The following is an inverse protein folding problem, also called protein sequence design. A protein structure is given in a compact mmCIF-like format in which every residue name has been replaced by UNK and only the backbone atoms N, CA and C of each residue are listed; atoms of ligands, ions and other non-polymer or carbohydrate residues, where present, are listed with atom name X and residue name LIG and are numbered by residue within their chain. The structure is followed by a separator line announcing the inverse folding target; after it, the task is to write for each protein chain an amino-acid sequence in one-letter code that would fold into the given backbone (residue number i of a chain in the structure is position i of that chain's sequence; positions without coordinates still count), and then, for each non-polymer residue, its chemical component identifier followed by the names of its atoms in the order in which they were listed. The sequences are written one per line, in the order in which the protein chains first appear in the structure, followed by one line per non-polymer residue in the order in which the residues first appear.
data_IF_496876570033
#
_entry.id   IF_496876570033
#
_cell.length_a   1.000
_cell.length_b   1.000
_cell.length_c   1.000
_cell.angle_alpha   90.00
_cell.angle_beta   90.00
_cell.angle_gamma   90.00
#
_symmetry.space_group_name_H-M   'P 1'
#
loop_
_entity.id
_entity.type
_entity.pdbx_description
1 polymer ?
#
# COMPACT_ATOMS: atom_id res chain seq x y z
N UNK A 1 35.36 -6.64 9.49
CA UNK A 1 35.38 -5.47 8.75
C UNK A 1 35.32 -5.47 7.26
N UNK A 2 36.07 -6.80 7.05
CA UNK A 2 36.48 -7.24 5.58
C UNK A 2 35.08 -7.12 5.13
N UNK A 3 34.42 -8.62 5.71
CA UNK A 3 33.36 -8.69 4.99
C UNK A 3 31.64 -8.19 4.98
N UNK A 4 31.90 -7.13 5.74
CA UNK A 4 31.13 -5.49 5.72
C UNK A 4 31.53 -4.44 4.63
N UNK A 5 32.34 -4.41 4.02
CA UNK A 5 33.00 -3.74 3.05
C UNK A 5 32.25 -4.47 1.73
N UNK A 6 32.23 -6.04 1.91
CA UNK A 6 31.55 -6.57 1.02
C UNK A 6 30.32 -6.54 0.58
N UNK A 7 29.65 -6.38 1.72
CA UNK A 7 27.82 -6.00 1.50
C UNK A 7 27.82 -5.08 1.03
N UNK A 8 28.10 -3.71 1.33
CA UNK A 8 28.17 -2.86 1.01
C UNK A 8 28.25 -2.30 -0.77
N UNK A 9 29.67 -3.03 -1.26
CA UNK A 9 30.02 -3.33 -2.71
C UNK A 9 28.97 -3.61 -3.48
N UNK A 10 28.64 -4.91 -2.68
CA UNK A 10 27.43 -5.44 -3.53
C UNK A 10 26.03 -5.10 -3.89
N UNK A 11 25.67 -4.58 -2.03
CA UNK A 11 24.34 -3.64 -2.38
C UNK A 11 24.57 -2.33 -3.13
N UNK A 12 25.91 -1.55 -3.74
CA UNK A 12 25.98 -0.68 -4.46
C UNK A 12 25.95 -1.30 -5.95
N UNK A 13 26.67 -2.14 -6.53
CA UNK A 13 26.37 -2.70 -7.53
C UNK A 13 24.81 -3.22 -8.00
N UNK A 14 24.12 -3.60 -7.36
CA UNK A 14 22.89 -3.81 -7.37
C UNK A 14 22.09 -2.80 -7.79
N UNK A 15 22.75 -1.39 -6.90
CA UNK A 15 22.00 -0.46 -7.32
C UNK A 15 21.61 0.38 -8.52
N UNK A 16 22.64 -0.35 -9.06
CA UNK A 16 23.09 0.99 -10.74
C UNK A 16 22.78 0.39 -11.86
N UNK A 17 22.02 -0.46 -12.20
CA UNK A 17 21.27 -1.32 -13.53
C UNK A 17 19.47 -1.78 -13.42
N UNK A 18 19.10 -0.15 -14.33
CA UNK A 18 17.78 -0.78 -15.19
C UNK A 18 16.80 0.29 -15.00
N UNK A 19 17.14 1.05 -16.21
CA UNK A 19 15.78 2.52 -16.73
C UNK A 19 14.71 1.29 -17.42
N UNK A 20 13.94 0.80 -16.23
CA UNK A 20 12.39 0.17 -16.62
C UNK A 20 11.62 1.17 -16.76
N UNK A 21 10.85 1.37 -18.02
CA UNK A 21 9.66 1.93 -18.50
C UNK A 21 8.77 1.03 -17.97
N UNK A 22 8.36 0.98 -16.95
CA UNK A 22 6.88 0.39 -16.59
C UNK A 22 5.46 0.80 -16.19
N UNK A 23 4.46 0.61 -16.77
CA UNK A 23 3.42 1.43 -16.46
C UNK A 23 3.31 1.09 -14.64
N UNK A 24 3.24 2.17 -13.90
CA UNK A 24 3.01 2.17 -12.39
C UNK A 24 1.53 1.92 -12.12
N UNK A 25 1.70 1.07 -11.13
CA UNK A 25 0.69 1.10 -9.87
C UNK A 25 0.24 2.42 -9.14
N UNK A 26 -0.76 3.07 -8.82
CA UNK A 26 -0.39 3.88 -7.73
C UNK A 26 0.22 3.85 -6.85
N UNK A 27 1.65 4.84 -6.55
CA UNK A 27 2.05 4.99 -5.42
C UNK A 27 1.75 5.57 -4.20
N UNK A 28 2.11 4.85 -3.23
CA UNK A 28 1.12 5.41 -1.95
C UNK A 28 3.15 6.03 -0.85
N UNK A 29 3.12 7.47 -0.80
CA UNK A 29 4.32 7.12 0.07
C UNK A 29 4.48 6.54 1.66
N UNK A 30 2.97 7.03 2.08
CA UNK A 30 2.91 6.51 3.63
C UNK A 30 2.15 5.27 3.37
N UNK A 31 2.42 4.44 2.37
CA UNK A 31 2.40 2.67 2.41
C UNK A 31 2.14 1.90 3.73
N UNK A 32 3.24 2.32 4.81
CA UNK A 32 2.82 1.78 6.49
C UNK A 32 1.99 2.10 7.00
N UNK A 33 1.60 3.53 6.64
CA UNK A 33 -0.18 3.91 7.20
C UNK A 33 -1.01 2.96 6.67
N UNK A 34 -1.29 2.61 5.38
CA UNK A 34 -2.09 1.95 4.86
C UNK A 34 -1.54 0.85 4.29
N UNK A 35 -1.30 -0.20 4.61
CA UNK A 35 -0.70 -1.58 4.19
C UNK A 35 -1.74 -2.46 3.12
N UNK A 36 -3.16 -1.74 3.56
CA UNK A 36 -4.34 -2.82 3.21
C UNK A 36 -4.13 -2.50 1.59
N UNK A 37 -3.88 -1.23 0.92
CA UNK A 37 -3.48 -0.98 -0.15
C UNK A 37 -2.92 -1.62 -1.47
N UNK A 38 -1.77 -2.35 -0.32
CA UNK A 38 -1.14 -2.93 -0.98
C UNK A 38 -1.16 -4.55 -0.94
N UNK A 39 -1.39 -5.07 -0.09
CA UNK A 39 -1.72 -6.27 0.36
C UNK A 39 -3.06 -7.01 0.75
N UNK A 40 -4.11 -7.32 0.45
CA UNK A 40 -5.22 -7.81 0.90
C UNK A 40 -5.19 -8.64 2.19
N UNK A 41 -3.64 -9.21 2.44
CA UNK A 41 -3.54 -9.90 3.79
C UNK A 41 -3.65 -9.20 5.30
N UNK A 42 -3.72 -7.25 4.97
CA UNK A 42 -3.94 -6.56 6.07
C UNK A 42 -5.18 -6.29 6.57
N UNK A 43 -6.28 -6.83 5.55
CA UNK A 43 -7.65 -5.79 5.79
C UNK A 43 -8.09 -6.84 7.39
N UNK A 44 -8.58 -6.20 7.82
CA UNK A 44 -8.56 -5.67 9.47
C UNK A 44 -7.75 -6.72 10.41
N UNK A 45 -6.50 -6.70 9.91
CA UNK A 45 -4.84 -7.52 10.81
C UNK A 45 -4.58 -6.83 12.00
N UNK A 46 -5.33 -5.75 12.73
CA UNK A 46 -4.75 -4.70 13.82
C UNK A 46 -6.02 -5.10 14.73
N UNK A 47 -7.22 -5.82 14.18
CA UNK A 47 -8.10 -5.82 14.73
C UNK A 47 -9.27 -4.56 15.16
N UNK A 48 -9.12 -3.68 14.48
CA UNK A 48 -10.27 -2.21 14.37
C UNK A 48 -10.92 -2.52 13.16
N UNK A 49 -11.96 -1.50 13.06
CA UNK A 49 -12.76 -1.02 11.65
C UNK A 49 -12.01 0.56 11.74
N UNK A 50 -11.59 0.35 10.58
CA UNK A 50 -10.50 1.63 10.34
C UNK A 50 -10.61 2.26 8.88
N UNK A 51 -11.61 3.20 8.44
CA UNK A 51 -11.37 3.78 7.64
C UNK A 51 -10.49 4.78 7.09
N UNK A 52 -9.77 4.88 5.77
CA UNK A 52 -8.66 5.60 5.49
C UNK A 52 -9.05 6.42 4.19
N UNK A 53 -8.58 7.77 4.30
CA UNK A 53 -8.72 8.71 2.97
C UNK A 53 -7.35 9.27 2.52
N UNK A 54 -6.66 9.01 1.40
CA UNK A 54 -5.63 9.54 0.94
C UNK A 54 -5.81 10.08 -0.31
N UNK A 55 -4.98 11.19 -0.45
CA UNK A 55 -5.02 12.15 -1.68
C UNK A 55 -3.35 12.27 -1.57
N UNK A 56 -3.22 12.28 -2.80
CA UNK A 56 -1.76 11.91 -3.56
C UNK A 56 -1.49 12.91 -4.68
N UNK A 57 -1.19 14.07 -4.95
CA UNK A 57 -0.56 14.86 -6.19
C UNK A 57 0.76 15.02 -6.37
N UNK A 58 1.30 14.11 -7.16
CA UNK A 58 2.99 14.02 -7.54
C UNK A 58 3.00 15.33 -8.51
N UNK A 59 4.36 15.53 -8.75
CA UNK A 59 4.91 16.83 -9.63
C UNK A 59 3.81 18.20 -9.52
N UNK A 60 3.88 18.26 -8.31
CA UNK A 60 3.07 19.59 -8.14
C UNK A 60 3.35 20.77 -9.12
N UNK A 61 2.50 21.73 -9.79
CA UNK A 61 3.35 22.84 -10.77
C UNK A 61 3.61 22.19 -12.40
N UNK A 62 2.91 20.77 -12.82
CA UNK A 62 2.98 20.25 -13.99
C UNK A 62 1.52 19.59 -14.08
N UNK A 63 1.12 20.35 -15.72
CA UNK A 63 0.46 20.45 -15.71
C UNK A 63 -0.25 18.62 -16.61
N UNK A 64 -1.37 18.13 -15.98
CA UNK A 64 -1.79 17.01 -15.87
C UNK A 64 -0.65 15.79 -15.43
N UNK A 65 0.04 16.35 -14.57
CA UNK A 65 0.87 15.54 -13.19
C UNK A 65 -0.15 14.45 -12.81
N UNK A 66 0.34 13.26 -12.45
CA UNK A 66 0.16 11.90 -11.68
C UNK A 66 -1.28 12.80 -10.64
N UNK A 67 -1.92 12.42 -10.34
CA UNK A 67 -3.29 12.50 -9.12
C UNK A 67 -4.00 11.20 -8.23
N UNK A 68 -3.72 10.65 -7.40
CA UNK A 68 -4.70 9.55 -6.62
C UNK A 68 -5.28 9.58 -5.37
N UNK A 69 -6.46 9.71 -5.63
CA UNK A 69 -7.42 9.88 -4.39
C UNK A 69 -7.79 8.01 -4.14
N UNK A 70 -7.85 7.73 -2.93
CA UNK A 70 -8.22 6.87 -2.56
C UNK A 70 -8.95 6.73 -0.99
N UNK A 71 -9.90 5.72 -0.89
CA UNK A 71 -10.79 5.60 0.76
C UNK A 71 -10.67 4.11 0.61
N UNK A 72 -10.82 3.85 1.67
CA UNK A 72 -10.38 2.68 2.26
C UNK A 72 -10.96 2.19 3.55
N UNK A 73 -11.85 1.03 4.11
CA UNK A 73 -12.65 0.69 4.60
C UNK A 73 -12.14 -0.70 5.06
N UNK A 74 -11.82 -0.90 6.51
CA UNK A 74 -11.35 -2.64 6.96
C UNK A 74 -11.66 -2.59 7.96
N UNK A 75 -11.71 -3.74 8.23
CA UNK A 75 -12.88 -4.17 9.61
C UNK A 75 -12.11 -5.90 10.12
N UNK A 76 -11.84 -6.13 11.26
CA UNK A 76 -11.97 -7.87 11.43
C UNK A 76 -13.26 -8.47 12.31
N UNK A 77 -13.68 -9.37 11.85
CA UNK A 77 -15.31 -9.83 11.92
C UNK A 77 -14.39 -10.64 13.38
N UNK A 78 -14.99 -10.14 14.19
CA UNK A 78 -15.02 -10.57 15.60
C UNK A 78 -16.11 -11.69 16.01
N UNK A 79 -15.60 -13.04 16.35
CA UNK A 79 -17.13 -14.04 17.06
C UNK A 79 -17.55 -13.15 18.16
N UNK A 80 -19.07 -13.02 18.08
CA UNK A 80 -19.30 -12.11 19.15
C UNK A 80 -19.14 -12.79 20.90
N UNK A 81 -18.44 -12.13 21.88
CA UNK A 81 -17.96 -12.76 22.96
C UNK A 81 -19.40 -13.02 23.55
N UNK A 82 -19.53 -14.37 24.60
CA UNK A 82 -20.52 -14.67 25.72
C UNK A 82 -20.82 -13.41 26.66
N UNK A 83 -19.13 -12.76 26.93
CA UNK A 83 -19.44 -11.92 27.71
C UNK A 83 -20.66 -10.44 27.42
N UNK A 84 -20.39 -10.29 26.04
CA UNK A 84 -21.35 -9.13 25.85
C UNK A 84 -23.48 -9.55 25.52
N UNK A 85 -22.87 -10.75 25.95
CA UNK A 85 -24.37 -11.70 26.04
C UNK A 85 -25.15 -11.74 27.49
N UNK A 86 -23.85 -12.25 28.30
CA UNK A 86 -24.61 -12.02 29.43
C UNK A 86 -24.83 -11.47 30.45
N UNK A 87 -26.00 -11.10 31.09
CA UNK A 87 -26.25 -10.35 32.28
C UNK A 87 -25.57 -10.87 33.86
N UNK A 88 -25.09 -12.04 33.68
CA UNK A 88 -24.67 -12.60 34.92
C UNK A 88 -23.23 -12.46 35.66
N UNK A 89 -23.49 -12.19 36.90
CA UNK A 89 -22.33 -12.21 37.66
C UNK A 89 -21.22 -13.01 38.07
N UNK A 90 -20.99 -14.13 37.07
CA UNK A 90 -20.20 -15.32 37.08
C UNK A 90 -19.30 -14.99 35.96
N UNK A 91 -18.93 -13.44 35.58
CA UNK A 91 -17.80 -13.59 34.53
C UNK A 91 -17.00 -14.28 34.81
N UNK A 92 -16.48 -14.93 35.92
CA UNK A 92 -14.54 -15.53 36.22
C UNK A 92 -14.85 -16.85 35.27
N UNK A 93 -15.42 -17.31 34.52
CA UNK A 93 -15.71 -19.14 34.38
C UNK A 93 -15.49 -18.95 33.04
N UNK A 94 -15.97 -17.73 32.34
CA UNK A 94 -15.49 -17.43 30.64
C UNK A 94 -14.30 -17.58 30.27
N UNK A 95 -13.13 -18.75 29.48
CA UNK A 95 -12.46 -18.48 28.85
C UNK A 95 -12.44 -17.55 27.77
N UNK A 96 -11.70 -16.57 27.29
CA UNK A 96 -11.63 -15.16 26.35
C UNK A 96 -12.26 -16.55 24.87
N UNK A 97 -13.02 -15.76 24.43
CA UNK A 97 -13.20 -16.30 23.17
C UNK A 97 -12.17 -15.98 22.49
N UNK A 98 -11.74 -17.24 21.45
CA UNK A 98 -10.94 -16.68 20.56
C UNK A 98 -11.34 -15.64 19.58
N UNK A 99 -10.26 -14.55 19.07
CA UNK A 99 -10.77 -13.09 18.32
C UNK A 99 -10.95 -14.16 17.01
N UNK A 100 -11.74 -13.47 16.55
CA UNK A 100 -12.27 -13.34 15.13
C UNK A 100 -11.06 -13.81 14.15
N UNK A 101 -11.10 -14.83 13.43
CA UNK A 101 -9.96 -14.92 12.35
C UNK A 101 -10.02 -14.02 11.05
N UNK A 102 -11.39 -13.71 10.96
CA UNK A 102 -11.86 -13.05 9.43
C UNK A 102 -11.70 -11.73 9.46
N UNK A 103 -10.58 -11.49 8.11
CA UNK A 103 -10.78 -9.45 7.86
C UNK A 103 -11.73 -9.39 7.13
N UNK A 104 -12.15 -8.36 6.63
CA UNK A 104 -13.64 -7.82 5.56
C UNK A 104 -12.41 -6.23 5.24
N UNK A 105 -12.13 -6.06 4.01
CA UNK A 105 -11.95 -4.88 3.41
C UNK A 105 -12.33 -4.62 2.34
N UNK A 106 -12.93 -3.39 1.70
CA UNK A 106 -12.90 -2.36 0.94
C UNK A 106 -12.22 -1.41 0.41
N UNK A 107 -11.84 -1.14 -0.70
CA UNK A 107 -10.93 0.26 -1.62
C UNK A 107 -11.49 0.61 -2.52
N UNK A 108 -11.48 1.66 -2.30
CA UNK A 108 -11.93 2.67 -3.70
C UNK A 108 -10.77 3.53 -4.26
N UNK A 109 -10.60 3.59 -5.53
CA UNK A 109 -9.52 4.63 -5.96
C UNK A 109 -10.13 5.27 -7.35
N UNK A 110 -9.55 6.40 -7.45
CA UNK A 110 -9.06 7.35 -8.68
C UNK A 110 -7.97 7.60 -8.79
N UNK A 111 -7.34 7.28 -10.07
CA UNK A 111 -5.83 7.08 -10.09
C UNK A 111 -5.57 8.34 -11.52
N UNK A 112 -4.79 9.13 -11.71
CA UNK A 112 -5.28 9.87 -12.95
C UNK A 112 -3.67 10.17 -13.56
N UNK A 113 -3.30 9.94 -14.49
CA UNK A 113 -1.88 10.01 -14.92
C UNK A 113 -1.90 10.25 -16.45
N UNK A 114 -1.50 11.14 -16.55
CA UNK A 114 -1.85 12.42 -17.72
C UNK A 114 -2.75 11.75 -18.18
N UNK A 115 -2.87 11.01 -19.72
CA UNK A 115 -4.14 10.64 -20.26
C UNK A 115 -5.16 9.46 -20.06
N UNK A 116 -4.17 8.93 -19.06
CA UNK A 116 -4.93 7.79 -18.48
C UNK A 116 -5.59 8.04 -17.29
N UNK A 117 -6.75 7.89 -17.18
CA UNK A 117 -7.42 7.62 -16.11
C UNK A 117 -7.87 6.09 -15.83
N UNK A 118 -7.95 5.46 -14.53
CA UNK A 118 -8.19 4.70 -13.52
C UNK A 118 -8.66 4.80 -12.23
N UNK A 119 -10.48 4.15 -12.29
CA UNK A 119 -11.17 4.53 -11.50
C UNK A 119 -11.72 2.87 -10.66
N UNK A 120 -11.74 2.35 -9.84
CA UNK A 120 -11.52 1.25 -9.47
C UNK A 120 -12.38 0.95 -7.81
N UNK A 121 -12.44 -0.25 -7.94
CA UNK A 121 -13.08 -0.46 -6.86
C UNK A 121 -12.86 -1.99 -6.51
N UNK A 122 -12.24 -2.40 -4.91
CA UNK A 122 -11.63 -3.66 -4.44
C UNK A 122 -12.61 -4.31 -3.34
N UNK A 123 -12.79 -5.44 -3.69
CA UNK A 123 -13.19 -6.17 -2.01
C UNK A 123 -11.84 -7.54 -1.50
N UNK A 124 -11.63 -6.96 -0.33
CA UNK A 124 -10.97 -8.12 0.23
C UNK A 124 -11.52 -8.85 1.36
N UNK A 125 -11.08 -9.96 1.14
CA UNK A 125 -11.04 -11.29 2.39
C UNK A 125 -9.96 -11.96 2.59
N UNK A 126 -9.57 -11.65 4.23
CA UNK A 126 -8.30 -12.36 4.70
C UNK A 126 -9.03 -13.05 5.76
N UNK A 127 -7.87 -13.91 6.11
CA UNK A 127 -8.28 -14.99 7.01
C UNK A 127 -6.81 -15.06 7.79
N UNK A 128 -6.73 -14.89 8.85
CA UNK A 128 -5.78 -14.54 10.27
C UNK A 128 -5.85 -15.93 10.94
N UNK A 129 -4.61 -16.47 11.03
CA UNK A 129 -4.20 -17.62 11.58
C UNK A 129 -3.25 -17.09 13.16
N UNK A 130 -3.58 -17.12 14.15
CA UNK A 130 -3.18 -17.00 15.16
C UNK A 130 -2.02 -17.91 15.50
N UNK A 131 -1.03 -17.66 15.58
CA UNK A 131 0.44 -18.32 16.00
C UNK A 131 0.64 -18.15 17.48
N UNK A 132 0.64 -19.09 18.60
CA UNK A 132 1.28 -18.95 20.10
C UNK A 132 0.50 -17.64 20.56
N UNK A 133 0.88 -16.82 21.21
CA UNK A 133 0.53 -15.99 21.76
C UNK A 133 0.92 -13.99 21.22
N UNK A 134 1.48 -13.62 20.58
CA UNK A 134 2.17 -12.96 19.58
C UNK A 134 2.94 -12.86 18.29
N UNK A 135 1.96 -14.03 17.54
CA UNK A 135 2.43 -14.00 16.09
C UNK A 135 1.25 -14.19 15.40
N UNK A 136 1.23 -13.53 13.93
CA UNK A 136 -0.18 -13.78 13.24
C UNK A 136 0.42 -14.05 12.18
N UNK A 137 -0.02 -15.42 11.14
CA UNK A 137 -0.38 -15.90 9.52
C UNK A 137 -1.47 -15.22 9.42
N UNK A 138 -1.32 -14.79 8.03
CA UNK A 138 -2.27 -13.79 7.40
C UNK A 138 -2.60 -13.87 5.90
N UNK A 139 -3.37 -14.60 5.44
CA UNK A 139 -3.40 -15.06 3.77
C UNK A 139 -5.03 -14.19 3.63
N UNK A 140 -4.68 -13.31 1.87
CA UNK A 140 -6.00 -12.16 2.00
C UNK A 140 -5.69 -12.40 0.30
N UNK A 141 -7.24 -12.47 -0.10
CA UNK A 141 -7.50 -12.84 -1.56
C UNK A 141 -8.55 -10.79 -2.00
N UNK A 142 -8.44 -10.54 -3.15
CA UNK A 142 -9.39 -9.20 -3.03
C UNK A 142 -9.40 -9.46 -4.41
N UNK A 143 -11.02 -9.11 -5.05
CA UNK A 143 -11.34 -8.86 -6.66
C UNK A 143 -11.56 -7.71 -6.65
N UNK A 144 -11.06 -6.90 -7.48
CA UNK A 144 -10.91 -5.52 -7.98
C UNK A 144 -11.43 -5.52 -9.43
N UNK A 145 -12.50 -4.15 -9.27
CA UNK A 145 -12.76 -4.24 -11.26
C UNK A 145 -12.69 -2.76 -11.30
N UNK A 146 -12.15 -2.00 -11.85
CA UNK A 146 -11.41 -0.93 -12.48
C UNK A 146 -12.20 -0.60 -14.04
N UNK A 147 -12.45 0.66 -14.37
CA UNK A 147 -12.30 1.70 -15.47
C UNK A 147 -11.46 2.05 -15.87
N UNK A 148 -10.36 1.67 -17.09
CA UNK A 148 -9.49 2.19 -17.47
C UNK A 148 -10.52 3.50 -19.10
N UNK A 149 -9.83 4.47 -18.38
CA UNK A 149 -10.66 5.65 -19.60
C UNK A 149 -9.32 6.09 -20.24
N UNK A 150 -8.74 6.49 -21.34
CA UNK A 150 -8.41 7.44 -21.99
C UNK A 150 -8.86 8.82 -21.92
N UNK A 151 -8.42 9.53 -21.71
CA UNK A 151 -8.82 10.97 -21.69
C UNK A 151 -8.12 12.00 -22.66
N UNK A 152 -8.56 12.24 -23.36
CA UNK A 152 -7.64 12.70 -24.85
C UNK A 152 -7.63 14.08 -24.94
N UNK A 153 -9.16 14.94 -24.41
CA UNK A 153 -9.36 16.02 -23.89
C UNK A 153 -7.68 17.05 -23.40
N UNK A 154 -7.26 17.70 -24.62
CA UNK A 154 -5.96 18.33 -24.05
C UNK A 154 -4.76 17.42 -24.86
N UNK A 155 -4.91 16.42 -25.33
CA UNK A 155 -3.82 15.63 -25.67
C UNK A 155 -3.55 16.05 -27.20
N UNK A 156 -2.15 16.21 -27.56
CA UNK A 156 -1.73 16.90 -28.86
C UNK A 156 -1.51 15.21 -29.47
N UNK A 157 -2.28 15.45 -30.37
CA UNK A 157 -2.04 13.67 -31.59
C UNK A 157 -0.96 14.51 -32.44
N UNK A 158 -0.04 13.87 -32.94
CA UNK A 158 0.89 13.94 -33.79
C UNK A 158 0.13 13.66 -34.88
N UNK A 159 -0.93 12.66 -35.28
CA UNK A 159 -1.55 12.75 -36.74
C UNK A 159 -3.19 12.93 -36.08
N UNK A 160 -4.44 13.70 -36.46
CA UNK A 160 -5.31 13.71 -35.75
C UNK A 160 -6.40 12.82 -36.56
N UNK A 161 -5.90 12.56 -37.39
CA UNK A 161 -6.79 11.02 -38.13
C UNK A 161 -6.23 9.78 -37.77
N UNK A 162 -5.85 9.45 -36.87
CA UNK A 162 -5.03 7.78 -36.77
C UNK A 162 -6.43 7.61 -36.15
N UNK A 163 -6.26 6.65 -37.12
CA UNK A 163 -7.35 5.02 -37.13
C UNK A 163 -7.49 4.60 -35.75
N UNK A 164 -6.28 4.70 -34.95
CA UNK A 164 -6.69 3.78 -33.50
C UNK A 164 -7.17 4.79 -32.67
N UNK A 165 -6.92 5.83 -32.49
CA UNK A 165 -7.71 6.72 -31.58
C UNK A 165 -8.92 7.09 -32.09
N UNK A 166 -9.36 6.96 -33.06
CA UNK A 166 -10.67 7.31 -33.59
C UNK A 166 -11.41 5.72 -33.47
N UNK A 167 -11.33 4.61 -33.79
CA UNK A 167 -12.22 3.37 -33.01
C UNK A 167 -11.27 2.85 -32.52
N UNK A 168 -10.88 3.50 -30.88
CA UNK A 168 -10.54 3.46 -29.66
C UNK A 168 -11.69 2.98 -28.43
N UNK A 169 -12.38 1.88 -28.07
CA UNK A 169 -13.01 2.08 -27.21
C UNK A 169 -12.81 2.87 -26.06
N UNK A 170 -12.59 4.41 -25.68
CA UNK A 170 -12.29 5.00 -24.83
C UNK A 170 -12.17 4.18 -23.64
N UNK A 171 -13.23 3.77 -23.02
CA UNK A 171 -13.24 2.90 -21.79
C UNK A 171 -13.81 1.54 -21.60
N UNK A 172 -12.78 0.68 -21.07
CA UNK A 172 -12.94 -0.74 -20.64
C UNK A 172 -12.34 -0.68 -19.13
N UNK A 173 -13.41 -1.87 -19.13
CA UNK A 173 -13.73 -2.53 -17.59
C UNK A 173 -13.12 -3.59 -17.74
N UNK A 174 -11.92 -3.39 -16.65
CA UNK A 174 -10.87 -4.81 -16.24
C UNK A 174 -11.49 -5.10 -15.15
N UNK A 175 -11.73 -6.39 -15.09
CA UNK A 175 -11.74 -7.78 -13.27
C UNK A 175 -10.69 -7.94 -13.48
N UNK A 176 -9.82 -8.21 -12.23
CA UNK A 176 -9.01 -8.59 -11.72
C UNK A 176 -8.94 -9.21 -10.37
N UNK A 177 -7.96 -9.82 -10.17
CA UNK A 177 -7.61 -11.20 -8.74
C UNK A 177 -6.26 -10.07 -8.13
N UNK A 178 -6.44 -9.90 -6.57
CA UNK A 178 -4.95 -10.05 -6.00
C UNK A 178 -4.93 -10.88 -4.76
N UNK A 179 -3.42 -11.02 -4.56
CA UNK A 179 -3.47 -12.26 -3.27
C UNK A 179 -2.48 -11.45 -2.53
N UNK A 180 -2.61 -11.83 -1.13
CA UNK A 180 -1.49 -11.53 0.09
C UNK A 180 -1.47 -12.11 0.45
N UNK A 181 -0.11 -12.97 1.51
CA UNK A 181 0.25 -13.06 2.33
C UNK A 181 1.05 -12.40 3.30
N UNK A 182 0.82 -12.48 4.46
CA UNK A 182 1.79 -11.82 5.86
C UNK A 182 1.85 -12.76 7.46
N UNK A 183 3.25 -12.09 7.39
CA UNK A 183 3.82 -12.74 9.16
C UNK A 183 4.04 -11.88 9.94
N UNK A 184 3.45 -11.41 11.11
CA UNK A 184 3.57 -10.60 11.63
C UNK A 184 4.22 -11.21 13.12
N UNK A 185 4.46 -10.09 14.04
CA UNK A 185 5.11 -10.61 15.54
C UNK A 185 4.80 -9.43 16.34
N UNK A 186 5.10 -8.79 17.59
CA UNK A 186 4.95 -8.03 18.41
C UNK A 186 6.15 -7.07 17.50
N UNK A 187 7.34 -7.57 17.07
CA UNK A 187 8.19 -6.66 16.62
C UNK A 187 9.00 -6.27 15.36
N UNK A 188 8.41 -7.27 14.59
CA UNK A 188 8.90 -7.44 13.22
C UNK A 188 7.59 -7.83 12.34
N UNK A 189 7.40 -7.45 11.00
CA UNK A 189 6.61 -8.16 10.16
C UNK A 189 7.07 -8.05 8.73
N UNK A 190 6.23 -9.37 7.84
CA UNK A 190 7.07 -9.41 6.41
C UNK A 190 5.32 -9.76 5.60
N UNK A 191 5.70 -9.52 4.60
CA UNK A 191 4.32 -9.61 3.95
C UNK A 191 4.51 -9.38 2.68
N UNK A 192 4.34 -10.24 1.63
CA UNK A 192 3.99 -10.77 0.42
C UNK A 192 2.74 -10.25 -0.40
N UNK A 193 2.78 -9.72 -1.04
CA UNK A 193 1.33 -9.55 -2.23
C UNK A 193 1.87 -9.45 -3.58
N UNK A 194 0.59 -9.75 -4.38
CA UNK A 194 0.65 -10.19 -5.78
C UNK A 194 -0.64 -8.86 -6.57
N UNK A 195 -0.86 -8.42 -7.13
CA UNK A 195 -1.56 -7.79 -7.63
C UNK A 195 -1.56 -7.93 -9.26
N UNK A 196 -3.05 -8.02 -9.82
CA UNK A 196 -3.63 -7.97 -11.30
C UNK A 196 -2.91 -9.26 -11.51
N UNK A 197 -3.62 -10.41 -11.05
CA UNK A 197 -3.14 -11.95 -11.12
C UNK A 197 -3.66 -12.47 -12.55
N UNK A 198 -4.56 -12.22 -12.66
CA UNK A 198 -5.45 -12.25 -14.37
C UNK A 198 -4.59 -11.61 -15.81
N UNK A 199 -3.68 -10.65 -15.13
CA UNK A 199 -2.51 -10.14 -16.62
C UNK A 199 -4.09 -9.36 -17.20
N UNK A 200 -4.28 -8.71 -17.28
CA UNK A 200 -6.04 -8.03 -18.03
C UNK A 200 -4.45 -7.45 -19.36
N UNK A 201 -4.68 -8.27 -20.30
CA UNK A 201 -3.79 -8.13 -21.55
C UNK A 201 -4.57 -7.02 -21.86
N UNK A 202 -4.44 -5.73 -22.02
CA UNK A 202 -4.84 -4.97 -22.46
C UNK A 202 -4.02 -4.47 -23.79
N UNK A 203 -4.37 -4.74 -24.91
CA UNK A 203 -4.46 -5.37 -26.05
C UNK A 203 -4.53 -3.34 -26.71
N UNK A 204 -3.71 -3.28 -26.35
CA UNK A 204 -2.70 -1.97 -27.23
C UNK A 204 -2.42 -2.29 -28.44
N UNK A 205 -3.31 -2.63 -29.16
CA UNK A 205 -2.74 -2.15 -30.88
C UNK A 205 -3.90 -3.27 -31.67
N UNK A 206 -3.40 -3.51 -32.84
CA UNK A 206 -3.98 -4.07 -34.21
C UNK A 206 -3.99 -5.64 -33.52
N UNK A 207 -4.49 -6.68 -33.68
CA UNK A 207 -4.70 -8.31 -33.21
C UNK A 207 -3.53 -8.59 -33.99
N UNK A 208 -2.45 -7.89 -34.83
CA UNK A 208 -0.65 -8.51 -35.34
C UNK A 208 0.30 -8.51 -34.20
N UNK A 209 0.15 -7.46 -33.43
CA UNK A 209 1.11 -7.21 -32.84
C UNK A 209 1.19 -8.18 -31.17
N UNK A 210 2.51 -8.80 -31.12
CA UNK A 210 2.57 -9.47 -30.01
C UNK A 210 3.27 -8.73 -29.10
N UNK A 211 2.54 -7.81 -28.33
CA UNK A 211 2.67 -6.36 -27.73
C UNK A 211 2.14 -6.45 -26.49
N UNK A 212 2.18 -7.82 -25.71
CA UNK A 212 1.41 -7.97 -24.71
C UNK A 212 2.09 -7.26 -23.28
N UNK A 213 1.55 -6.22 -22.75
CA UNK A 213 1.81 -5.51 -21.55
C UNK A 213 1.43 -6.35 -20.23
N UNK A 214 2.59 -7.39 -19.41
CA UNK A 214 2.05 -7.73 -18.70
C UNK A 214 1.57 -6.76 -17.53
N UNK A 215 0.81 -6.70 -16.77
CA UNK A 215 0.33 -5.42 -15.92
C UNK A 215 0.33 -5.81 -14.38
N UNK A 216 1.04 -7.59 -13.74
CA UNK A 216 1.07 -7.77 -12.91
C UNK A 216 2.31 -7.19 -12.33
N UNK A 217 1.83 -7.25 -10.69
CA UNK A 217 2.49 -6.29 -9.90
C UNK A 217 3.29 -6.96 -8.79
N UNK A 218 4.24 -7.33 -8.26
CA UNK A 218 4.92 -7.95 -6.90
C UNK A 218 5.42 -7.07 -5.93
N UNK A 219 4.66 -7.23 -4.75
CA UNK A 219 5.07 -6.25 -3.38
C UNK A 219 5.75 -7.09 -2.56
N UNK A 220 6.96 -6.87 -2.21
CA UNK A 220 7.51 -7.39 -0.96
C UNK A 220 7.67 -6.37 0.23
N UNK A 221 7.13 -6.75 1.72
CA UNK A 221 7.14 -5.34 2.84
C UNK A 221 7.62 -5.84 3.73
N UNK A 222 8.14 -5.12 4.44
CA UNK A 222 9.03 -5.65 5.94
C UNK A 222 9.07 -4.62 6.87
N UNK A 223 9.13 -5.02 8.02
CA UNK A 223 9.81 -3.89 8.77
C UNK A 223 9.65 -4.47 10.21
N UNK A 224 10.20 -3.88 11.43
CA UNK A 224 10.93 -4.02 12.73
C UNK A 224 10.64 -2.69 13.24
N UNK A 225 10.03 -3.30 14.84
CA UNK A 225 9.60 -1.97 15.81
C UNK A 225 11.02 -2.49 17.15
N UNK A 226 11.64 -1.40 17.06
CA UNK A 226 12.42 -0.91 18.30
C UNK A 226 12.10 0.27 19.37
N UNK A 227 11.81 -0.37 20.84
CA UNK A 227 11.54 0.47 21.95
C UNK A 227 12.97 1.00 22.52
N UNK A 228 12.93 1.78 22.26
CA UNK A 228 14.14 2.77 22.92
C UNK A 228 14.04 3.14 24.34
N UNK A 229 12.80 3.40 24.30
CA UNK A 229 12.49 3.81 25.59
C UNK A 229 11.15 4.24 25.97
N UNK A 230 10.53 4.32 27.10
CA UNK A 230 9.04 4.59 27.38
C UNK A 230 8.21 5.52 26.35
N UNK A 231 8.58 6.27 26.07
CA UNK A 231 8.17 7.48 24.82
C UNK A 231 9.28 7.73 23.50
N UNK A 232 9.54 6.69 23.39
CA UNK A 232 10.54 6.84 22.10
C UNK A 232 10.61 5.66 21.68
N UNK A 233 10.29 5.45 19.98
CA UNK A 233 10.07 4.08 18.96
C UNK A 233 10.77 4.11 18.15
N UNK A 234 11.54 3.23 17.43
CA UNK A 234 12.08 3.34 16.05
C UNK A 234 11.25 2.51 15.41
N UNK A 235 11.06 2.49 14.27
CA UNK A 235 10.78 1.71 13.52
C UNK A 235 11.50 1.82 11.64
N UNK A 236 12.22 0.84 11.54
CA UNK A 236 12.63 1.24 10.01
C UNK A 236 11.67 0.20 9.35
N UNK A 237 11.45 0.51 8.12
CA UNK A 237 10.68 -0.61 7.13
C UNK A 237 10.92 -0.11 5.52
N UNK A 238 10.84 -1.50 5.02
CA UNK A 238 11.22 -1.03 3.78
C UNK A 238 9.85 -2.13 2.69
N UNK A 239 9.66 -1.52 1.26
CA UNK A 239 8.87 -2.06 0.13
C UNK A 239 9.84 -1.89 -0.96
N UNK A 240 9.67 -3.31 -1.12
CA UNK A 240 10.21 -3.60 -2.80
C UNK A 240 8.99 -4.12 -3.84
N UNK A 241 9.01 -3.64 -4.88
CA UNK A 241 7.86 -3.42 -5.56
C UNK A 241 8.42 -4.02 -7.15
N UNK A 242 8.13 -4.71 -7.86
CA UNK A 242 8.30 -5.07 -9.18
C UNK A 242 6.91 -5.34 -10.21
N UNK A 243 7.48 -5.44 -10.87
CA UNK A 243 6.61 -5.78 -12.80
C UNK A 243 6.90 -7.12 -12.42
N UNK A 244 8.15 -7.76 -12.67
CA UNK A 244 8.64 -8.94 -12.68
C UNK A 244 8.43 -9.74 -11.98
N UNK A 245 8.08 -11.02 -11.92
CA UNK A 245 7.48 -12.14 -10.40
C UNK A 245 9.65 -12.34 -10.17
N UNK A 246 10.55 -12.32 -11.18
CA UNK A 246 12.09 -12.99 -10.44
C UNK A 246 13.17 -11.15 -10.03
N UNK A 247 11.72 -10.30 -9.80
CA UNK A 247 12.51 -9.23 -9.52
C UNK A 247 13.77 -8.31 -10.26
N UNK A 248 13.59 -8.32 -11.76
CA UNK A 248 14.88 -8.43 -12.07
C UNK A 248 15.02 -6.86 -12.45
N UNK A 249 13.90 -5.89 -12.33
CA UNK A 249 13.77 -4.70 -12.46
C UNK A 249 12.42 -4.63 -11.56
N UNK A 250 13.12 -3.64 -10.08
CA UNK A 250 12.54 -3.27 -8.99
C UNK A 250 12.53 -2.05 -8.34
N UNK A 251 11.79 -0.97 -7.44
CA UNK A 251 11.91 -0.39 -7.32
C UNK A 251 11.76 -0.24 -5.49
N UNK A 252 12.71 0.21 -4.58
CA UNK A 252 12.57 -0.34 -3.48
C UNK A 252 12.72 1.22 -2.44
N UNK A 253 11.71 1.16 -1.63
CA UNK A 253 11.70 2.12 -0.59
C UNK A 253 12.46 2.04 0.57
N UNK A 254 13.10 2.53 1.10
CA UNK A 254 13.73 2.14 2.41
C UNK A 254 13.44 3.39 3.42
N UNK A 255 12.52 3.14 4.34
CA UNK A 255 11.55 4.11 5.40
C UNK A 255 12.30 3.81 6.89
N UNK A 256 12.93 4.86 7.44
CA UNK A 256 12.30 5.41 8.59
C UNK A 256 11.98 5.95 9.66
N UNK A 257 10.63 5.33 10.49
CA UNK A 257 10.09 6.08 11.72
C UNK A 257 10.43 6.35 12.58
N UNK A 258 10.12 7.74 13.71
CA UNK A 258 10.03 7.43 14.59
C UNK A 258 9.25 8.32 15.44
N UNK A 259 8.70 7.31 16.57
CA UNK A 259 7.35 7.90 17.09
C UNK A 259 8.27 8.11 19.12
N UNK A 260 7.32 9.24 18.65
CA UNK A 260 7.35 10.24 19.91
C UNK A 260 5.46 10.12 21.06
N UNK A 261 5.45 9.45 22.09
CA UNK A 261 4.66 8.82 22.82
C UNK A 261 3.41 8.13 22.20
N UNK A 262 3.75 7.58 21.01
CA UNK A 262 2.77 6.31 20.10
C UNK A 262 1.90 7.73 19.25
N UNK A 263 2.29 9.22 19.29
CA UNK A 263 0.83 9.94 19.27
C UNK A 263 1.47 10.92 17.96
N UNK A 264 3.17 10.87 18.28
CA UNK A 264 3.51 11.77 17.13
C UNK A 264 4.51 11.02 16.30
N UNK A 265 4.39 10.96 15.36
CA UNK A 265 6.20 10.34 14.68
C UNK A 265 6.21 11.30 13.46
N UNK A 266 7.55 11.41 12.99
CA UNK A 266 8.45 11.48 11.72
C UNK A 266 8.80 11.05 10.88
N UNK A 267 9.32 10.91 10.02
CA UNK A 267 10.04 9.70 9.17
C UNK A 267 10.76 10.49 7.67
N UNK A 268 11.47 9.91 7.32
CA UNK A 268 12.41 9.90 6.17
C UNK A 268 12.51 8.53 5.15
N UNK A 269 11.77 8.42 4.33
CA UNK A 269 12.07 7.56 3.41
C UNK A 269 13.02 7.74 2.09
N UNK A 270 13.72 7.09 1.69
CA UNK A 270 14.57 7.05 0.10
C UNK A 270 13.90 6.13 -0.87
N UNK A 271 13.34 6.30 -1.75
CA UNK A 271 13.28 5.48 -3.28
C UNK A 271 14.44 5.45 -3.92
N UNK A 272 14.24 4.14 -4.38
CA UNK A 272 15.52 3.77 -5.59
C UNK A 272 15.02 4.37 -6.90
N UNK A 273 16.16 5.66 -6.96
CA UNK A 273 16.08 6.20 -8.33
C UNK A 273 14.97 7.27 -8.93
N UNK A 274 14.29 7.51 -7.49
CA UNK A 274 13.00 8.71 -7.53
C UNK A 274 13.13 9.86 -6.60
N UNK A 275 12.53 9.35 -5.37
CA UNK A 275 12.78 10.74 -4.60
C UNK A 275 12.97 10.43 -3.48
N UNK A 276 13.61 11.26 -2.55
CA UNK A 276 13.53 11.05 -1.20
C UNK A 276 12.52 11.62 -0.16
N UNK A 277 11.53 10.89 0.80
CA UNK A 277 10.28 11.39 1.27
C UNK A 277 10.60 12.06 2.50
N UNK A 278 10.13 12.59 3.05
CA UNK A 278 9.85 13.88 4.23
C UNK A 278 8.02 13.14 4.65
N UNK A 279 8.11 12.43 5.88
CA UNK A 279 6.70 12.25 6.25
C UNK A 279 6.69 12.65 7.69
N UNK A 280 5.31 13.18 8.25
CA UNK A 280 5.29 13.38 9.57
C UNK A 280 3.46 12.63 9.91
N UNK A 281 3.27 12.44 11.20
CA UNK A 281 1.67 12.11 11.19
C UNK A 281 2.05 12.65 13.03
N UNK A 282 0.36 12.11 13.02
CA UNK A 282 -0.31 12.57 15.03
C UNK A 282 -1.20 11.81 14.81
N UNK A 283 -1.50 11.32 15.91
CA UNK A 283 -2.69 10.30 16.15
C UNK A 283 -3.49 11.38 17.63
N UNK A 284 -4.72 11.56 17.74
CA UNK A 284 -5.50 12.33 18.29
C UNK A 284 -6.87 11.15 18.76
N UNK A 285 -6.63 10.54 19.91
CA UNK A 285 -7.75 9.91 20.24
C UNK A 285 -7.93 8.77 19.19
N UNK A 286 -9.07 8.45 18.10
CA UNK A 286 -9.11 7.17 17.50
C UNK A 286 -8.88 7.93 16.01
N UNK A 287 -8.35 8.98 15.91
CA UNK A 287 -8.06 10.21 14.54
C UNK A 287 -6.53 9.82 14.20
N UNK A 288 -6.30 9.59 13.04
CA UNK A 288 -4.62 9.84 12.91
C UNK A 288 -4.91 10.55 11.50
N UNK A 289 -3.54 11.26 11.22
CA UNK A 289 -3.55 12.43 10.68
C UNK A 289 -1.71 12.24 9.81
N UNK A 290 -1.44 12.02 8.44
CA UNK A 290 -0.26 11.89 8.19
C UNK A 290 -0.14 13.09 7.00
N UNK A 291 1.13 12.97 6.62
CA UNK A 291 1.36 14.23 5.14
C UNK A 291 2.85 13.64 5.04
N UNK A 292 3.27 13.89 4.14
CA UNK A 292 4.36 13.19 2.91
C UNK A 292 4.96 14.37 2.45
N UNK A 293 5.69 14.84 1.85
CA UNK A 293 6.78 15.43 0.55
C UNK A 293 7.46 14.74 0.40
N UNK A 294 7.29 14.30 -0.86
CA UNK A 294 8.42 13.62 -1.64
C UNK A 294 9.37 14.52 -2.66
N UNK A 295 10.77 14.48 -2.22
CA UNK A 295 11.26 15.73 -3.04
C UNK A 295 11.82 14.24 -3.82
N UNK A 296 11.75 14.93 -5.47
CA UNK A 296 11.99 14.26 -6.58
C UNK A 296 13.42 14.29 -6.84
N UNK A 297 14.41 13.49 -7.14
CA UNK A 297 16.05 13.43 -7.13
C UNK A 297 16.15 13.12 -9.19
N UNK A 298 15.19 13.02 -9.08
CA UNK A 298 15.09 13.33 -11.08
C UNK A 298 15.17 14.39 -11.92
N UNK A 299 15.73 14.49 -13.05
CA UNK A 299 15.24 15.75 -13.45
C UNK A 299 13.98 16.77 -13.23
N UNK A 300 13.12 15.99 -13.07
CA UNK A 300 11.59 16.65 -12.94
C UNK A 300 11.34 17.73 -11.73
N UNK A 301 12.38 17.68 -11.02
CA UNK A 301 12.66 18.42 -9.85
C UNK A 301 12.91 19.85 -10.01
N UNK A 302 13.43 20.49 -11.40
CA UNK A 302 13.20 21.45 -12.46
C UNK A 302 11.91 22.10 -12.32
N UNK A 303 11.79 21.41 -12.41
CA UNK A 303 9.79 21.88 -13.64
C UNK A 303 8.75 21.11 -12.30
N UNK A 304 8.89 20.83 -10.70
CA UNK A 304 7.79 20.51 -10.31
C UNK A 304 8.10 21.02 -8.81
N UNK A 305 7.25 21.21 -7.89
CA UNK A 305 7.10 21.31 -6.52
C UNK A 305 7.42 20.60 -5.79
N UNK A 306 7.51 19.38 -5.90
CA UNK A 306 7.79 17.88 -5.49
C UNK A 306 6.61 17.58 -5.42
N UNK A 307 5.81 16.13 -5.04
CA UNK A 307 4.97 15.47 -4.28
C UNK A 307 4.09 15.50 -3.20
N UNK A 308 2.84 15.91 -3.14
CA UNK A 308 2.27 15.95 -1.52
C UNK A 308 1.43 14.89 -1.09
N UNK A 309 1.55 13.83 -0.32
CA UNK A 309 0.17 13.22 -0.01
C UNK A 309 0.28 13.24 1.30
N UNK A 310 -1.33 13.52 1.44
CA UNK A 310 -2.47 13.37 2.94
C UNK A 310 -3.16 12.05 3.11
N UNK A 311 -2.97 11.67 4.16
CA UNK A 311 -3.64 10.79 4.77
C UNK A 311 -4.25 11.00 5.98
N UNK A 312 -5.28 10.39 6.13
CA UNK A 312 -6.15 10.28 7.47
C UNK A 312 -6.91 9.65 7.56
N UNK A 313 -7.76 9.15 8.70
CA UNK A 313 -7.51 7.10 9.19
C UNK A 313 -8.38 7.84 10.25
N UNK A 314 -9.58 6.81 10.66
CA UNK A 314 -10.06 6.63 12.03
C UNK A 314 -10.53 5.37 12.24
N UNK A 315 -10.14 4.76 13.36
CA UNK A 315 -10.58 3.77 13.88
C UNK A 315 -11.51 3.41 14.73
N UNK A 316 -12.44 2.89 14.79
CA UNK A 316 -13.85 2.14 16.08
C UNK A 316 -12.87 0.81 16.18
N UNK A 317 -14.10 1.01 17.28
CA UNK A 317 -13.90 -0.58 18.21
C UNK A 317 -12.88 -0.99 19.82
N UNK A 318 -13.29 -1.96 20.39
CA UNK A 318 -12.86 -2.18 21.56
C UNK A 318 -11.61 -3.48 21.50
N UNK A 319 -11.66 -3.74 20.34
CA UNK A 319 -11.04 -5.23 20.03
C UNK A 319 -9.20 -4.77 19.64
N UNK A 320 -9.11 -3.58 20.17
CA UNK A 320 -7.30 -2.71 20.10
C UNK A 320 -7.06 -3.97 21.31
N UNK A 321 -7.50 -3.38 22.48
CA UNK A 321 -7.06 -4.02 23.65
C UNK A 321 -6.51 -5.84 23.33
N UNK A 322 -6.92 -6.39 22.94
CA UNK A 322 -6.69 -8.13 22.58
C UNK A 322 -5.75 -8.28 21.42
N UNK A 323 -5.19 -7.48 20.56
CA UNK A 323 -4.21 -7.05 19.49
C UNK A 323 -3.42 -5.83 19.81
N UNK A 324 -3.18 -5.42 20.76
CA UNK A 324 -2.00 -4.51 21.87
C UNK A 324 -0.73 -4.63 20.77
N UNK A 325 -0.39 -5.98 20.26
CA UNK A 325 1.36 -6.24 19.90
C UNK A 325 0.74 -5.86 18.60
N UNK A 326 -0.11 -5.99 17.92
CA UNK A 326 -0.24 -6.06 16.35
C UNK A 326 0.03 -4.49 15.98
N UNK A 327 -0.08 -3.86 17.24
CA UNK A 327 -0.24 -1.67 16.85
C UNK A 327 0.89 -1.73 15.98
N UNK A 328 0.71 -1.07 14.71
CA UNK A 328 1.79 -0.54 13.54
C UNK A 328 1.90 0.87 14.00
N UNK A 329 0.82 1.52 14.62
CA UNK A 329 0.95 2.80 14.63
C UNK A 329 1.17 3.18 15.85
#
# INVERSE_FOLDING_TARGET
MRSFRFLILTLAVVAATNQSAAQQVPMYSQYVMNGFLINPSYAGSDGYSTVNLTVREQWLGIKSAPSTYAASFQTRLLQTSYISRSTSVRKKAMRPTKGGRVGLGGYFFNDNNGIIRRTGFQAAYAYHIPIGSSQQLSFGLAATAYQFALDLQGAVLYDADDDYFNNYDRVVYIPDFNFGASFMTRNYYVGFAMSQMFRGVLLLGNEGDNNRTELGHYFLTGGAKFVVNRDWMIQPSALIKSSDMLFKSFQMDITTRIHYKEDYWAGLSWRTGDAMILMTGMRYDRFFFAYAFDFALTDIRNHSFGSHEISAAVKFGDSARRYRWINRY
#
